data_IF_952687398829
#
_entry.id   IF_952687398829
#
_cell.length_a   1.000
_cell.length_b   1.000
_cell.length_c   1.000
_cell.angle_alpha   90.00
_cell.angle_beta   90.00
_cell.angle_gamma   90.00
#
_symmetry.space_group_name_H-M   'P 1'
#
loop_
_entity.id
_entity.type
_entity.pdbx_description
1 polymer ?
#
# COMPACT_ATOMS: atom_id res chain seq x y z
N UNK A 1 45.30 -65.24 -30.51
CA UNK A 1 46.07 -64.89 -29.45
C UNK A 1 47.36 -64.18 -29.68
N UNK A 2 47.37 -62.79 -29.10
CA UNK A 2 48.10 -61.95 -29.20
C UNK A 2 49.37 -61.37 -30.37
N UNK A 3 48.91 -60.14 -31.10
CA UNK A 3 49.47 -58.88 -31.08
C UNK A 3 49.27 -57.85 -31.58
N UNK A 4 48.96 -56.76 -31.45
CA UNK A 4 50.21 -55.50 -31.49
C UNK A 4 49.53 -54.59 -30.24
N UNK A 5 50.32 -53.42 -29.92
CA UNK A 5 50.44 -52.38 -29.35
C UNK A 5 50.07 -51.30 -30.68
N UNK A 6 49.48 -50.25 -29.82
CA UNK A 6 50.20 -49.11 -30.19
C UNK A 6 49.17 -47.84 -28.62
N UNK A 7 50.16 -47.50 -27.76
CA UNK A 7 50.24 -46.23 -27.10
C UNK A 7 49.62 -44.71 -27.83
N UNK A 8 48.61 -43.51 -27.46
CA UNK A 8 49.38 -42.70 -27.49
C UNK A 8 48.02 -41.87 -26.60
N UNK A 9 48.88 -41.01 -25.67
CA UNK A 9 48.71 -39.43 -24.93
C UNK A 9 47.22 -39.29 -24.49
N UNK A 10 47.22 -38.84 -23.28
CA UNK A 10 46.94 -38.01 -22.24
C UNK A 10 46.01 -36.68 -22.89
N UNK A 11 44.69 -36.15 -22.57
CA UNK A 11 44.47 -35.23 -22.80
C UNK A 11 43.51 -35.43 -21.53
N UNK A 12 43.33 -34.28 -20.36
CA UNK A 12 42.30 -33.64 -19.57
C UNK A 12 41.90 -32.64 -20.16
N UNK A 13 40.37 -32.55 -19.80
CA UNK A 13 40.01 -31.30 -19.62
C UNK A 13 39.19 -30.89 -18.65
N UNK A 14 40.24 -28.95 -18.21
CA UNK A 14 39.63 -28.34 -17.79
C UNK A 14 38.55 -28.33 -16.82
N UNK A 15 38.51 -28.22 -15.92
CA UNK A 15 37.93 -27.29 -14.53
C UNK A 15 37.64 -25.93 -15.60
N UNK A 16 36.12 -26.24 -15.51
CA UNK A 16 35.17 -25.15 -15.99
C UNK A 16 34.67 -24.84 -14.49
N UNK A 17 35.33 -23.56 -13.56
CA UNK A 17 35.10 -22.40 -12.99
C UNK A 17 34.26 -21.34 -13.45
N UNK A 18 32.99 -21.62 -13.11
CA UNK A 18 32.27 -20.91 -13.90
C UNK A 18 31.25 -20.06 -12.01
N UNK A 19 32.21 -19.60 -11.32
CA UNK A 19 31.54 -18.73 -10.47
C UNK A 19 31.55 -17.47 -10.11
N UNK A 20 31.75 -17.27 -11.53
CA UNK A 20 30.98 -15.73 -11.34
C UNK A 20 29.61 -14.97 -12.20
N UNK A 21 28.94 -15.79 -12.59
CA UNK A 21 27.02 -15.40 -13.05
C UNK A 21 26.70 -15.62 -11.73
N UNK A 22 26.70 -16.23 -10.53
CA UNK A 22 25.72 -15.85 -9.02
C UNK A 22 25.71 -14.82 -9.01
N UNK A 23 27.17 -13.88 -8.69
CA UNK A 23 27.68 -12.68 -8.30
C UNK A 23 26.75 -11.51 -8.92
N UNK A 24 26.47 -11.87 -9.99
CA UNK A 24 26.18 -10.95 -10.93
C UNK A 24 24.73 -10.57 -11.35
N UNK A 25 23.96 -12.17 -10.88
CA UNK A 25 22.20 -12.05 -10.70
C UNK A 25 21.91 -11.46 -9.40
N UNK A 26 22.77 -11.81 -8.41
CA UNK A 26 22.59 -11.46 -7.26
C UNK A 26 22.73 -9.92 -6.76
N UNK A 27 23.46 -9.08 -7.54
CA UNK A 27 23.74 -8.06 -8.01
C UNK A 27 22.37 -7.13 -8.50
N UNK A 28 21.38 -8.01 -9.34
CA UNK A 28 20.86 -7.56 -10.44
C UNK A 28 18.95 -7.64 -9.26
N UNK A 29 19.34 -8.31 -8.90
CA UNK A 29 18.41 -8.67 -8.04
C UNK A 29 18.04 -7.99 -6.71
N UNK A 30 19.28 -7.75 -5.61
CA UNK A 30 19.36 -6.51 -4.67
C UNK A 30 18.96 -5.02 -5.38
N UNK A 31 19.51 -4.82 -6.71
CA UNK A 31 19.09 -3.46 -7.22
C UNK A 31 18.01 -3.03 -7.35
N UNK A 32 17.32 -4.38 -8.02
CA UNK A 32 15.68 -4.15 -8.22
C UNK A 32 14.90 -4.45 -6.61
N UNK A 33 15.40 -5.35 -5.32
CA UNK A 33 14.59 -4.98 -4.34
C UNK A 33 14.90 -3.30 -4.07
N UNK A 34 16.03 -2.72 -3.75
CA UNK A 34 15.89 -1.42 -3.72
C UNK A 34 15.31 -0.30 -4.38
N UNK A 35 14.53 -0.72 -5.47
CA UNK A 35 13.69 0.20 -6.47
C UNK A 35 12.23 -0.19 -6.09
N UNK A 36 12.11 -1.20 -5.13
CA UNK A 36 10.56 -1.15 -4.48
C UNK A 36 10.74 -0.03 -3.64
N UNK A 37 10.02 1.10 -4.61
CA UNK A 37 9.53 2.09 -4.11
C UNK A 37 8.66 2.04 -3.13
N UNK A 38 8.48 3.24 -2.03
CA UNK A 38 7.73 3.79 -1.17
C UNK A 38 6.54 3.47 -1.43
N UNK A 39 5.71 2.24 -1.33
CA UNK A 39 3.68 1.57 -1.62
C UNK A 39 3.60 3.15 -1.19
N UNK A 40 2.64 3.74 -2.17
CA UNK A 40 1.78 5.11 -2.15
C UNK A 40 1.00 5.11 -0.31
N UNK A 41 1.92 5.45 0.42
CA UNK A 41 1.87 5.90 1.98
C UNK A 41 0.12 6.55 1.84
N UNK A 42 -1.11 5.86 2.22
CA UNK A 42 -2.57 6.36 2.55
C UNK A 42 -2.53 7.14 1.64
N UNK A 43 -2.93 7.65 0.49
CA UNK A 43 -3.36 9.09 -0.26
C UNK A 43 -4.54 9.12 0.62
N UNK A 44 -5.16 8.80 1.87
CA UNK A 44 -6.63 9.11 2.41
C UNK A 44 -6.14 10.71 2.99
N UNK A 45 -4.98 10.62 3.64
CA UNK A 45 -4.65 12.04 4.94
C UNK A 45 -4.41 12.52 4.18
N UNK A 46 -3.83 13.10 2.99
CA UNK A 46 -3.57 14.14 1.74
C UNK A 46 -4.41 14.54 0.97
N UNK A 47 -5.98 13.86 1.10
CA UNK A 47 -7.15 14.39 0.42
C UNK A 47 -7.91 15.52 0.77
N UNK A 48 -8.48 16.49 -0.04
CA UNK A 48 -9.70 16.98 0.50
C UNK A 48 -10.37 16.77 1.11
N UNK A 49 -11.06 15.15 1.02
CA UNK A 49 -11.87 14.64 1.97
C UNK A 49 -11.45 13.89 2.97
N UNK A 50 -10.23 13.71 3.03
CA UNK A 50 -9.32 12.97 4.49
C UNK A 50 -9.58 14.03 5.56
N UNK A 51 -8.73 13.09 6.93
CA UNK A 51 -9.24 13.32 7.88
C UNK A 51 -8.68 14.25 8.58
N UNK A 52 -7.17 14.68 7.83
CA UNK A 52 -6.51 15.56 8.19
C UNK A 52 -7.16 17.16 7.82
N UNK A 53 -7.65 17.30 6.82
CA UNK A 53 -8.36 18.24 6.26
C UNK A 53 -9.66 18.54 6.92
N UNK A 54 -10.19 17.48 6.90
CA UNK A 54 -11.91 17.51 7.98
C UNK A 54 -11.38 18.20 9.13
N UNK A 55 -10.65 17.97 9.53
CA UNK A 55 -9.93 17.80 11.14
C UNK A 55 -9.33 20.10 11.00
N UNK A 56 -8.66 20.06 9.88
CA UNK A 56 -8.11 21.52 9.63
C UNK A 56 -9.57 22.41 9.29
N UNK A 57 -10.15 22.06 8.58
CA UNK A 57 -11.68 22.73 8.17
C UNK A 57 -12.25 22.85 9.56
N UNK A 58 -12.38 22.26 10.42
CA UNK A 58 -13.38 22.10 12.03
C UNK A 58 -12.28 23.01 12.65
N UNK A 59 -11.52 23.29 12.80
CA UNK A 59 -10.53 23.76 13.51
C UNK A 59 -10.39 25.72 13.22
N UNK A 60 -10.41 25.65 11.83
CA UNK A 60 -10.43 26.64 10.74
C UNK A 60 -11.88 27.28 11.46
N UNK A 61 -13.39 26.53 11.62
CA UNK A 61 -14.93 26.96 12.08
C UNK A 61 -14.80 27.06 13.53
N UNK A 62 -13.83 26.40 14.40
CA UNK A 62 -14.26 26.79 16.06
C UNK A 62 -13.05 27.55 16.26
N UNK A 63 -12.29 27.99 14.98
CA UNK A 63 -10.93 28.53 16.08
C UNK A 63 -10.20 27.88 17.56
N UNK A 64 -10.23 26.86 16.71
CA UNK A 64 -9.31 25.47 17.48
C UNK A 64 -8.18 24.77 16.67
N UNK A 65 -7.43 25.18 16.85
CA UNK A 65 -5.55 25.15 16.13
C UNK A 65 -5.19 23.51 16.95
N UNK A 66 -5.72 22.89 18.02
CA UNK A 66 -5.64 22.09 18.87
C UNK A 66 -6.22 20.73 17.94
N UNK A 67 -7.14 20.90 17.04
CA UNK A 67 -7.74 19.65 16.52
C UNK A 67 -6.88 19.64 15.14
N UNK A 68 -5.75 19.94 14.92
CA UNK A 68 -4.68 19.87 13.88
C UNK A 68 -3.26 19.81 14.33
N UNK A 69 -3.47 19.69 15.38
CA UNK A 69 -1.96 19.38 15.99
C UNK A 69 -1.44 18.14 16.06
N UNK A 70 -2.63 17.05 16.64
CA UNK A 70 -2.45 15.92 16.49
C UNK A 70 -1.88 15.04 14.95
N UNK A 71 -1.37 15.31 14.13
CA UNK A 71 -1.64 15.52 13.00
C UNK A 71 0.10 15.32 12.35
N UNK A 72 0.80 15.97 13.15
CA UNK A 72 2.14 16.36 13.03
C UNK A 72 2.71 16.11 14.25
N UNK A 73 4.37 16.75 14.37
CA UNK A 73 4.96 16.50 15.73
C UNK A 73 5.05 17.82 16.38
N UNK A 74 5.46 17.86 17.84
CA UNK A 74 5.54 18.64 18.67
C UNK A 74 6.11 19.81 17.80
N UNK A 75 7.63 19.46 17.26
CA UNK A 75 8.44 20.74 16.48
C UNK A 75 7.99 21.33 15.28
N UNK A 76 6.93 20.70 14.72
CA UNK A 76 6.32 21.04 13.83
C UNK A 76 4.99 22.24 14.13
N UNK A 77 4.47 21.96 14.82
CA UNK A 77 3.83 23.23 15.52
C UNK A 77 4.10 24.24 15.58
N UNK A 78 5.25 24.77 15.88
CA UNK A 78 5.55 26.04 15.80
C UNK A 78 6.03 26.43 14.07
N UNK A 79 5.22 26.17 13.39
CA UNK A 79 4.77 26.55 11.67
C UNK A 79 3.50 26.67 12.00
N UNK A 80 3.03 25.41 12.11
CA UNK A 80 1.46 25.15 12.05
C UNK A 80 0.45 26.14 13.40
N UNK A 81 0.82 26.54 14.22
CA UNK A 81 0.25 27.39 14.69
C UNK A 81 0.05 29.20 14.63
N UNK A 82 1.20 29.45 13.94
CA UNK A 82 1.53 30.95 13.43
C UNK A 82 0.37 30.51 12.14
N UNK A 83 0.77 29.98 11.29
CA UNK A 83 0.00 30.41 10.31
C UNK A 83 -1.48 30.01 10.29
N UNK A 84 -1.99 28.66 11.09
CA UNK A 84 -3.51 28.86 11.90
C UNK A 84 -4.25 30.20 12.06
N UNK A 85 -3.31 30.68 13.06
CA UNK A 85 -3.73 31.82 13.63
C UNK A 85 -4.16 32.74 12.61
N UNK A 86 -3.37 33.57 11.51
CA UNK A 86 -3.07 33.99 10.43
C UNK A 86 -4.11 34.00 8.99
N UNK A 87 -4.57 32.14 9.25
CA UNK A 87 -5.09 32.40 8.26
C UNK A 87 -7.11 32.06 8.88
N UNK A 88 -6.99 32.11 9.98
CA UNK A 88 -8.42 32.65 10.98
C UNK A 88 -8.49 33.83 11.07
N UNK A 89 -7.54 34.35 10.96
CA UNK A 89 -7.87 36.19 11.23
C UNK A 89 -8.30 36.72 9.87
N UNK A 90 -8.07 36.26 8.73
CA UNK A 90 -8.04 36.31 7.45
C UNK A 90 -9.74 36.16 7.13
N UNK A 91 -10.24 35.39 7.42
CA UNK A 91 -11.77 34.52 7.72
C UNK A 91 -12.62 35.64 7.27
N UNK A 92 -12.57 36.46 7.69
CA UNK A 92 -13.55 37.99 6.86
C UNK A 92 -13.37 38.78 6.62
N UNK A 93 -12.07 38.54 5.72
CA UNK A 93 -11.96 39.37 4.58
C UNK A 93 -12.19 39.62 3.08
N UNK A 94 -11.74 39.57 1.75
CA UNK A 94 -11.87 39.25 0.55
C UNK A 94 -11.58 37.74 0.48
N UNK A 95 -12.51 37.08 -0.08
CA UNK A 95 -13.03 35.59 -0.22
C UNK A 95 -11.77 34.83 -1.35
N UNK A 96 -11.59 35.45 -1.91
CA UNK A 96 -10.84 35.16 -3.06
C UNK A 96 -9.07 34.91 -2.40
N UNK A 97 -8.89 36.25 -1.58
CA UNK A 97 -7.78 35.90 -1.20
C UNK A 97 -8.05 34.77 0.09
N UNK A 98 -9.00 34.76 0.92
CA UNK A 98 -9.29 33.90 1.60
C UNK A 98 -8.45 32.16 1.27
N UNK A 99 -9.49 32.19 0.25
CA UNK A 99 -9.23 30.65 -0.39
C UNK A 99 -7.81 30.46 -0.76
N UNK A 100 -6.93 31.48 -1.37
CA UNK A 100 -5.63 31.32 -1.47
C UNK A 100 -4.78 30.71 -0.02
N UNK A 101 -5.14 31.87 1.10
CA UNK A 101 -4.13 31.37 2.54
C UNK A 101 -5.24 29.71 2.96
N UNK A 102 -6.41 29.92 2.94
CA UNK A 102 -6.57 28.48 3.43
C UNK A 102 -6.04 27.40 2.82
N UNK A 103 -6.06 27.10 1.36
CA UNK A 103 -5.29 26.38 0.52
C UNK A 103 -3.88 25.88 0.85
N UNK A 104 -3.36 27.07 1.04
CA UNK A 104 -1.50 26.83 1.43
C UNK A 104 -1.40 26.64 2.69
N UNK A 105 -2.41 26.48 3.96
CA UNK A 105 -2.89 26.42 4.97
C UNK A 105 -2.67 24.93 5.28
N UNK A 106 -3.57 24.15 4.40
CA UNK A 106 -3.88 22.85 3.99
C UNK A 106 -2.97 22.23 3.47
N UNK A 107 -2.38 22.88 2.27
CA UNK A 107 -1.07 22.03 1.97
C UNK A 107 0.24 21.99 2.62
N UNK A 108 0.16 23.00 3.73
CA UNK A 108 1.37 22.76 4.71
C UNK A 108 1.11 21.92 6.06
N UNK A 109 -0.08 21.74 6.37
CA UNK A 109 -0.44 20.74 7.02
C UNK A 109 -0.34 19.52 6.66
N UNK A 110 -0.87 19.14 5.53
CA UNK A 110 -0.84 17.68 4.89
C UNK A 110 1.06 17.16 4.76
N UNK A 111 1.09 18.77 3.77
CA UNK A 111 2.87 18.29 3.51
C UNK A 111 3.35 17.52 5.21
N UNK A 112 3.42 18.53 6.56
CA UNK A 112 4.09 18.25 7.54
C UNK A 112 3.48 16.81 7.95
N UNK A 113 2.44 16.56 8.04
CA UNK A 113 1.67 15.06 8.63
C UNK A 113 2.89 14.21 7.33
N UNK A 114 2.50 14.05 6.10
CA UNK A 114 3.21 13.12 5.03
C UNK A 114 5.28 13.30 5.41
N UNK A 115 5.44 14.56 5.78
CA UNK A 115 6.78 14.15 6.64
C UNK A 115 7.28 13.27 7.88
N UNK A 116 5.73 13.20 8.67
CA UNK A 116 5.73 12.66 9.84
C UNK A 116 5.57 11.10 9.44
N UNK A 117 5.20 10.72 8.35
CA UNK A 117 4.85 9.26 7.90
C UNK A 117 5.94 8.81 7.18
N UNK A 118 6.88 9.09 7.04
CA UNK A 118 7.98 9.62 6.03
C UNK A 118 7.70 9.35 4.45
N UNK A 119 7.29 10.05 4.48
CA UNK A 119 6.62 9.97 2.89
C UNK A 119 6.43 10.92 2.10
N UNK A 120 7.02 11.42 1.47
CA UNK A 120 6.81 12.62 0.34
C UNK A 120 5.63 13.45 0.04
N UNK A 121 5.15 14.46 0.02
CA UNK A 121 4.11 15.51 -0.61
C UNK A 121 4.38 15.56 -2.33
N UNK A 122 3.57 15.12 -2.44
CA UNK A 122 2.96 15.31 -3.86
C UNK A 122 1.71 16.10 -4.16
N UNK A 123 1.74 16.97 -3.48
CA UNK A 123 0.26 18.19 -3.92
C UNK A 123 -0.93 17.05 -2.64
N UNK A 124 -2.07 18.05 -2.70
CA UNK A 124 -3.20 18.34 -1.96
C UNK A 124 -4.18 17.32 -2.68
N UNK A 125 -4.38 16.32 -2.59
CA UNK A 125 -5.37 15.31 -3.70
C UNK A 125 -6.75 15.94 -3.96
N UNK A 126 -7.70 15.40 -4.95
CA UNK A 126 -9.08 16.28 -5.72
C UNK A 126 -9.92 15.44 -4.07
N UNK A 127 -10.54 15.69 -4.08
CA UNK A 127 -11.78 14.84 -2.75
C UNK A 127 -12.33 13.75 -3.56
N UNK A 128 -12.94 12.57 -3.34
CA UNK A 128 -13.00 11.25 -4.08
C UNK A 128 -11.62 10.67 -4.42
N UNK A 129 -10.64 10.75 -4.30
CA UNK A 129 -9.89 9.91 -4.35
C UNK A 129 -9.37 8.77 -3.79
N UNK A 130 -10.09 8.63 -2.50
CA UNK A 130 -9.85 7.84 -1.26
C UNK A 130 -10.44 6.83 -1.92
N UNK A 131 -9.49 5.51 -1.87
CA UNK A 131 -10.54 4.07 -1.86
C UNK A 131 -11.69 4.40 -1.03
N UNK A 132 -12.47 3.08 -1.69
CA UNK A 132 -14.15 3.37 -0.96
C UNK A 132 -13.89 2.38 0.33
N UNK A 133 -12.83 1.21 0.47
CA UNK A 133 -12.92 0.89 2.04
C UNK A 133 -12.24 1.84 2.80
N UNK A 134 -11.26 2.18 2.38
CA UNK A 134 -10.92 3.37 3.35
C UNK A 134 -11.89 4.31 4.11
N UNK A 135 -12.61 5.10 3.25
CA UNK A 135 -13.96 5.72 3.93
C UNK A 135 -15.07 5.00 4.48
N UNK A 136 -14.79 3.96 3.98
CA UNK A 136 -16.27 2.92 4.91
C UNK A 136 -15.11 2.73 6.43
N UNK A 137 -14.38 2.58 6.63
CA UNK A 137 -13.15 2.62 7.60
C UNK A 137 -13.49 3.68 8.47
N UNK A 138 -13.61 5.04 7.82
CA UNK A 138 -13.70 6.09 8.62
C UNK A 138 -15.03 6.24 8.97
N UNK A 139 -15.96 5.90 8.21
CA UNK A 139 -17.08 6.03 8.91
C UNK A 139 -17.51 5.32 9.80
N UNK A 140 -17.24 4.14 9.75
CA UNK A 140 -17.67 2.84 11.18
C UNK A 140 -16.71 3.37 12.19
N UNK A 141 -16.00 4.43 11.94
CA UNK A 141 -15.16 5.15 13.46
C UNK A 141 -15.82 6.33 13.68
N UNK A 142 -16.00 6.83 12.87
CA UNK A 142 -17.04 7.93 13.00
C UNK A 142 -18.46 8.04 13.64
N UNK A 143 -18.99 6.92 13.59
CA UNK A 143 -20.20 6.47 13.75
C UNK A 143 -20.03 5.34 15.01
N UNK A 144 -19.03 4.91 15.37
CA UNK A 144 -18.87 3.69 16.06
C UNK A 144 -19.19 2.52 15.81
N UNK A 145 -19.76 2.24 14.54
CA UNK A 145 -20.52 0.78 14.38
C UNK A 145 -19.69 0.09 13.44
N UNK A 146 -18.69 -0.60 13.79
CA UNK A 146 -18.00 -1.61 13.39
C UNK A 146 -18.79 -3.00 12.72
N UNK A 147 -19.73 -2.96 13.15
CA UNK A 147 -20.99 -3.87 12.32
C UNK A 147 -21.35 -3.72 11.15
N UNK A 148 -21.84 -2.68 10.90
CA UNK A 148 -21.63 -2.48 9.44
C UNK A 148 -21.00 -2.26 8.55
N UNK A 149 -19.84 -2.31 8.72
CA UNK A 149 -18.63 -2.23 8.07
C UNK A 149 -18.47 -3.85 7.73
N UNK A 150 -18.38 -4.12 9.16
CA UNK A 150 -17.91 -5.53 8.86
C UNK A 150 -18.84 -6.45 7.40
N UNK A 151 -20.36 -6.26 7.75
CA UNK A 151 -21.44 -7.10 7.09
C UNK A 151 -21.05 -6.14 5.64
N UNK A 152 -20.47 -5.09 5.10
CA UNK A 152 -19.98 -5.18 3.73
C UNK A 152 -18.46 -5.52 3.37
N UNK A 153 -17.48 -5.60 4.27
CA UNK A 153 -16.23 -6.22 4.35
C UNK A 153 -16.40 -7.19 3.79
N UNK A 154 -17.21 -7.89 4.54
CA UNK A 154 -17.49 -9.62 4.58
C UNK A 154 -17.70 -9.91 3.29
N UNK A 155 -19.43 -9.21 3.26
CA UNK A 155 -19.84 -9.47 1.60
C UNK A 155 -18.94 -9.34 0.62
N UNK A 156 -17.89 -7.94 0.42
CA UNK A 156 -16.94 -8.09 -0.41
C UNK A 156 -16.21 -9.08 -0.74
N UNK A 157 -15.22 -9.54 0.29
CA UNK A 157 -14.16 -11.00 0.49
C UNK A 157 -15.08 -12.26 0.02
N UNK A 158 -15.94 -12.36 0.51
CA UNK A 158 -16.88 -13.67 0.31
C UNK A 158 -17.62 -13.56 -1.29
N UNK A 159 -17.74 -12.37 -2.27
CA UNK A 159 -18.05 -12.38 -3.38
C UNK A 159 -16.66 -12.92 -4.36
N UNK A 160 -15.74 -11.82 -4.41
CA UNK A 160 -14.30 -12.42 -4.54
C UNK A 160 -14.06 -13.90 -4.27
N UNK A 161 -14.03 -14.45 -3.34
CA UNK A 161 -13.99 -16.06 -3.03
C UNK A 161 -15.02 -16.87 -3.80
N UNK A 162 -15.87 -16.31 -4.01
CA UNK A 162 -16.98 -17.16 -4.39
C UNK A 162 -17.35 -17.35 -5.95
N UNK A 163 -16.37 -16.09 -6.67
CA UNK A 163 -16.39 -15.97 -8.25
C UNK A 163 -15.06 -16.56 -8.65
N UNK A 164 -14.04 -16.55 -7.99
CA UNK A 164 -12.55 -17.20 -7.94
C UNK A 164 -13.06 -18.95 -8.00
N UNK A 165 -13.52 -19.39 -7.23
CA UNK A 165 -14.15 -20.62 -6.64
C UNK A 165 -15.49 -21.60 -7.89
N UNK A 166 -15.72 -20.73 -8.07
CA UNK A 166 -16.67 -21.19 -9.30
C UNK A 166 -15.96 -20.98 -10.35
N UNK A 167 -15.23 -20.20 -10.98
CA UNK A 167 -14.20 -20.75 -11.94
C UNK A 167 -13.63 -21.74 -12.05
N UNK A 168 -12.64 -21.94 -10.85
CA UNK A 168 -11.99 -23.26 -10.30
C UNK A 168 -13.00 -24.37 -10.65
N UNK A 169 -14.18 -24.40 -10.32
CA UNK A 169 -15.20 -25.42 -10.12
C UNK A 169 -15.85 -26.06 -11.73
N UNK A 170 -15.93 -24.43 -13.11
CA UNK A 170 -16.31 -24.68 -14.17
C UNK A 170 -15.13 -25.21 -14.67
N UNK A 171 -13.73 -24.95 -14.97
CA UNK A 171 -12.65 -25.20 -15.80
C UNK A 171 -12.44 -27.13 -15.13
N UNK A 172 -12.63 -27.52 -13.64
CA UNK A 172 -12.36 -28.33 -13.07
C UNK A 172 -13.10 -29.64 -14.16
N UNK A 173 -14.13 -29.47 -14.90
CA UNK A 173 -14.72 -30.58 -15.62
C UNK A 173 -14.25 -30.89 -16.82
N UNK A 174 -13.15 -29.74 -17.33
CA UNK A 174 -12.91 -29.97 -18.61
C UNK A 174 -11.30 -30.04 -18.55
N UNK A 175 -10.68 -30.32 -17.68
CA UNK A 175 -9.46 -29.96 -17.23
C UNK A 175 -8.46 -31.08 -17.96
N UNK A 176 -9.11 -32.27 -18.13
CA UNK A 176 -8.23 -33.06 -18.95
C UNK A 176 -8.68 -33.48 -20.41
N UNK A 177 -9.02 -32.58 -20.69
CA UNK A 177 -9.80 -32.65 -22.65
C UNK A 177 -8.55 -32.58 -23.24
N UNK A 178 -7.98 -31.55 -22.63
CA UNK A 178 -6.17 -31.48 -23.91
C UNK A 178 -5.42 -30.72 -22.29
N UNK A 179 -4.27 -30.43 -22.72
CA UNK A 179 -3.46 -29.79 -22.19
C UNK A 179 -3.77 -28.16 -21.77
N UNK A 180 -3.55 -27.67 -23.18
CA UNK A 180 -4.47 -26.36 -23.01
C UNK A 180 -5.61 -25.90 -21.45
N UNK A 181 -7.11 -27.09 -21.98
CA UNK A 181 -8.02 -26.82 -20.76
C UNK A 181 -7.35 -27.10 -19.24
N UNK A 182 -6.29 -28.05 -19.26
CA UNK A 182 -5.56 -28.01 -18.10
C UNK A 182 -4.40 -27.26 -17.76
N UNK A 183 -4.12 -25.82 -18.53
CA UNK A 183 -3.57 -24.73 -17.99
C UNK A 183 -4.37 -23.44 -17.67
N UNK A 184 -5.97 -23.59 -18.30
CA UNK A 184 -6.59 -22.85 -17.91
C UNK A 184 -7.21 -23.13 -16.56
N UNK A 185 -7.26 -24.44 -15.91
CA UNK A 185 -7.61 -24.94 -14.61
C UNK A 185 -6.59 -24.56 -13.82
N UNK A 186 -5.37 -24.54 -14.06
CA UNK A 186 -4.41 -24.80 -13.06
C UNK A 186 -4.02 -22.92 -13.25
N UNK A 187 -4.42 -22.47 -13.97
CA UNK A 187 -3.89 -20.76 -13.85
C UNK A 187 -5.31 -19.90 -12.76
N UNK A 188 -6.57 -21.13 -12.89
CA UNK A 188 -7.47 -20.21 -12.42
C UNK A 188 -7.64 -21.47 -10.34
N UNK A 189 -6.76 -22.13 -10.62
CA UNK A 189 -6.56 -22.81 -9.58
C UNK A 189 -5.50 -22.09 -8.39
N UNK A 190 -4.53 -21.52 -9.24
CA UNK A 190 -3.43 -20.85 -8.27
C UNK A 190 -3.87 -19.55 -7.75
N UNK A 191 -4.58 -19.59 -8.61
CA UNK A 191 -5.91 -17.76 -8.22
C UNK A 191 -6.54 -17.63 -7.19
N UNK A 192 -7.15 -18.41 -6.72
CA UNK A 192 -8.01 -18.72 -6.00
C UNK A 192 -7.07 -19.44 -4.93
N UNK A 193 -6.04 -20.72 -5.00
CA UNK A 193 -5.37 -21.01 -3.45
C UNK A 193 -4.98 -19.61 -2.86
N UNK A 194 -3.70 -19.31 -3.52
CA UNK A 194 -2.84 -18.11 -3.64
C UNK A 194 -3.88 -16.81 -2.70
N UNK A 195 -4.83 -16.74 -2.86
CA UNK A 195 -5.83 -15.93 -2.87
C UNK A 195 -6.64 -16.19 -1.19
N UNK A 196 -6.76 -17.00 -0.87
CA UNK A 196 -6.85 -18.02 0.45
C UNK A 196 -5.99 -17.58 1.02
N UNK A 197 -4.77 -17.87 0.72
CA UNK A 197 -3.68 -18.14 1.72
C UNK A 197 -3.73 -16.94 2.10
N UNK A 198 -3.23 -15.88 1.10
CA UNK A 198 -2.93 -14.14 1.70
C UNK A 198 -3.80 -13.57 2.57
N UNK A 199 -5.09 -14.12 2.20
CA UNK A 199 -6.77 -13.75 3.48
C UNK A 199 -6.07 -14.13 4.81
N UNK A 200 -5.62 -15.42 4.74
CA UNK A 200 -5.42 -16.36 5.80
C UNK A 200 -3.81 -15.64 6.40
N UNK A 201 -2.75 -15.56 5.84
CA UNK A 201 -1.59 -15.38 6.06
C UNK A 201 -2.03 -14.03 7.09
N UNK A 202 -2.80 -13.03 6.49
CA UNK A 202 -2.82 -11.62 6.93
C UNK A 202 -3.44 -11.66 8.33
N UNK A 203 -4.78 -12.14 8.49
CA UNK A 203 -5.63 -12.81 9.65
C UNK A 203 -4.83 -13.33 10.74
N UNK A 204 -3.84 -14.21 10.25
CA UNK A 204 -2.86 -15.06 11.64
C UNK A 204 -2.01 -13.89 12.17
N UNK A 205 -1.24 -13.08 11.01
CA UNK A 205 -0.02 -11.89 11.04
C UNK A 205 -0.79 -10.95 12.04
N UNK A 206 -1.71 -10.47 12.83
CA UNK A 206 -2.72 -9.92 13.24
C UNK A 206 -2.36 -10.12 14.49
N UNK A 207 -1.65 -11.81 14.44
CA UNK A 207 -2.01 -12.05 16.28
C UNK A 207 -0.84 -11.92 17.04
N UNK A 208 0.71 -11.21 16.22
CA UNK A 208 1.83 -11.51 16.53
C UNK A 208 2.52 -9.72 16.43
N UNK A 209 1.58 -8.76 16.27
CA UNK A 209 2.46 -7.68 16.29
C UNK A 209 1.91 -6.79 18.10
N UNK A 210 2.15 -6.98 18.75
CA UNK A 210 1.90 -5.95 19.87
C UNK A 210 3.17 -6.20 20.81
N UNK A 211 3.89 -5.33 20.49
CA UNK A 211 5.12 -4.82 21.71
C UNK A 211 6.00 -3.66 20.60
N UNK A 212 5.42 -2.64 20.09
CA UNK A 212 6.56 -1.63 19.84
C UNK A 212 6.34 -0.81 21.25
N UNK A 213 6.94 -0.79 22.56
CA UNK A 213 7.22 0.11 23.56
C UNK A 213 8.15 0.84 22.81
N UNK A 214 7.68 2.29 22.81
CA UNK A 214 8.52 3.63 23.22
C UNK A 214 7.45 4.40 24.41
#
# INVERSE_FOLDING_TARGET
MSTKETSLATVSPAKLQNRKSYKSIFSIVLLALLMVGSLPAFAHCDSYDGPTIKDAIKALETNNVNLVLKWITPEQEKVIIPLFNKTYSLKAGDKEVYQIVEKHFFETLVRLHRETEGAPFTGLKPAGTTKKIVQLSDQALDSKDVDTFLVKLNAHIGKVIKEKYEKVVALDKVKNDSPAKGREYVEAYVDFTHTIEAIHDIAEQSGDHSAHKH
#
